data_IF_915231806498
#
_entry.id   IF_915231806498
#
_cell.length_a   1.000
_cell.length_b   1.000
_cell.length_c   1.000
_cell.angle_alpha   90.00
_cell.angle_beta   90.00
_cell.angle_gamma   90.00
#
_symmetry.space_group_name_H-M   'P 1'
#
loop_
_entity.id
_entity.type
_entity.pdbx_description
1 polymer ?
#
# COMPACT_ATOMS: atom_id res chain seq x y z
N UNK A 1 15.21 22.30 71.41
CA UNK A 1 14.58 21.70 69.66
C UNK A 1 14.80 20.35 69.29
N UNK A 2 13.30 19.48 69.45
CA UNK A 2 13.42 19.05 68.47
C UNK A 2 14.25 17.30 69.09
N UNK A 3 12.97 16.25 69.83
CA UNK A 3 13.06 15.01 69.94
C UNK A 3 13.49 14.22 68.67
N UNK A 4 14.45 13.14 68.89
CA UNK A 4 14.57 12.31 68.01
C UNK A 4 13.20 11.01 68.41
N UNK A 5 12.42 10.57 67.78
CA UNK A 5 11.48 9.52 68.21
C UNK A 5 11.71 7.80 68.50
N UNK A 6 10.97 7.56 69.46
CA UNK A 6 11.09 5.98 69.59
C UNK A 6 10.97 5.16 68.79
N UNK A 7 11.55 4.16 68.85
CA UNK A 7 11.48 2.66 68.20
C UNK A 7 9.61 1.83 68.92
N UNK A 8 9.31 1.94 67.63
CA UNK A 8 8.06 0.75 68.53
C UNK A 8 7.52 -0.57 67.06
N UNK A 9 7.99 -1.74 67.63
CA UNK A 9 7.09 -2.66 67.40
C UNK A 9 6.73 -3.49 66.20
N UNK A 10 7.41 -4.69 65.39
CA UNK A 10 6.63 -5.12 64.22
C UNK A 10 5.70 -6.05 65.25
N UNK A 11 5.02 -6.06 63.90
CA UNK A 11 4.03 -7.31 64.44
C UNK A 11 4.18 -8.30 63.05
N UNK A 12 3.84 -9.85 63.28
CA UNK A 12 4.41 -11.11 62.87
C UNK A 12 4.42 -11.49 61.97
N UNK A 13 5.21 -12.46 61.42
CA UNK A 13 5.79 -13.33 60.54
C UNK A 13 4.27 -13.92 60.41
N UNK A 14 3.80 -14.36 58.62
CA UNK A 14 2.82 -15.24 58.31
C UNK A 14 3.98 -16.47 57.46
N UNK A 15 3.91 -17.65 58.30
CA UNK A 15 4.46 -18.75 57.80
C UNK A 15 3.71 -18.95 56.10
N UNK A 16 4.20 -19.88 55.17
CA UNK A 16 3.84 -20.03 54.00
C UNK A 16 2.76 -21.58 53.85
N UNK A 17 2.04 -21.81 53.19
CA UNK A 17 1.07 -22.79 52.83
C UNK A 17 1.37 -23.29 51.94
N UNK A 18 1.57 -24.70 51.54
CA UNK A 18 1.89 -25.26 50.64
C UNK A 18 1.13 -26.68 51.33
N UNK A 19 1.69 -27.85 49.99
CA UNK A 19 -0.18 -27.99 49.42
C UNK A 19 -0.43 -29.36 49.52
N UNK A 20 -1.85 -30.02 49.07
CA UNK A 20 -2.40 -31.12 49.14
C UNK A 20 -3.74 -30.52 48.58
N UNK A 21 -4.02 -31.70 47.55
CA UNK A 21 -4.59 -31.76 46.38
C UNK A 21 -6.21 -32.30 46.22
N UNK A 22 -6.96 -31.88 45.53
CA UNK A 22 -8.02 -31.72 44.79
C UNK A 22 -8.06 -32.47 43.54
N UNK A 23 -8.98 -34.32 43.46
CA UNK A 23 -8.91 -34.67 42.12
C UNK A 23 -10.50 -34.03 41.98
N UNK A 24 -10.86 -34.84 40.46
CA UNK A 24 -11.79 -34.66 39.30
C UNK A 24 -12.99 -35.17 39.64
N UNK A 25 -14.52 -34.57 39.59
CA UNK A 25 -15.95 -34.95 39.79
C UNK A 25 -15.93 -35.97 38.59
N UNK A 26 -16.25 -36.78 38.86
CA UNK A 26 -16.75 -37.78 37.43
C UNK A 26 -18.13 -37.93 37.84
N UNK A 27 -19.01 -37.50 36.06
CA UNK A 27 -20.24 -37.32 35.85
C UNK A 27 -20.46 -38.99 35.42
N UNK A 28 -21.03 -40.14 35.80
CA UNK A 28 -21.60 -41.66 34.97
C UNK A 28 -22.48 -41.09 34.22
N UNK A 29 -22.38 -41.89 32.90
CA UNK A 29 -23.97 -42.22 31.97
C UNK A 29 -23.97 -43.58 31.69
N UNK A 30 -24.93 -44.37 31.61
CA UNK A 30 -24.99 -45.85 31.55
C UNK A 30 -25.05 -45.92 30.25
N UNK A 31 -24.70 -47.37 30.00
CA UNK A 31 -25.73 -48.75 29.42
C UNK A 31 -25.88 -48.14 27.67
N UNK A 32 -24.91 -49.13 26.54
CA UNK A 32 -25.15 -49.62 25.55
C UNK A 32 -26.42 -50.39 25.24
N UNK A 33 -27.12 -50.41 23.82
CA UNK A 33 -26.72 -51.45 23.27
C UNK A 33 -26.24 -50.70 21.05
N UNK A 34 -25.44 -51.61 20.80
CA UNK A 34 -25.21 -51.35 19.34
C UNK A 34 -26.10 -52.16 18.15
N UNK A 35 -26.09 -50.72 16.96
CA UNK A 35 -25.98 -50.97 15.99
C UNK A 35 -25.48 -51.37 14.66
N UNK A 36 -25.50 -51.88 14.51
CA UNK A 36 -23.89 -52.67 13.01
C UNK A 36 -25.29 -51.85 12.17
N UNK A 37 -24.59 -50.86 10.57
CA UNK A 37 -24.33 -50.91 9.44
C UNK A 37 -23.31 -50.37 8.78
N UNK A 38 -22.74 -51.65 7.70
CA UNK A 38 -22.01 -51.50 7.10
C UNK A 38 -21.95 -50.46 6.12
N UNK A 39 -20.13 -49.82 6.28
CA UNK A 39 -19.96 -48.64 5.06
C UNK A 39 -18.80 -49.56 4.17
N UNK A 40 -19.43 -49.42 2.99
CA UNK A 40 -19.47 -49.92 1.66
C UNK A 40 -18.17 -48.96 1.02
N UNK A 41 -17.20 -49.95 0.75
CA UNK A 41 -15.85 -49.20 0.99
C UNK A 41 -16.20 -49.03 -1.16
N UNK A 42 -16.20 -48.01 -1.27
CA UNK A 42 -15.71 -47.45 -2.65
C UNK A 42 -14.47 -47.24 -3.00
N UNK A 43 -14.08 -48.20 -4.30
CA UNK A 43 -12.89 -48.57 -4.85
C UNK A 43 -12.83 -47.23 -5.67
N UNK A 44 -11.86 -45.69 -5.26
CA UNK A 44 -11.59 -44.97 -6.16
C UNK A 44 -10.68 -45.67 -7.10
N UNK A 45 -10.63 -45.71 -8.64
CA UNK A 45 -10.21 -45.95 -9.77
C UNK A 45 -8.95 -44.77 -10.31
N UNK A 46 -7.95 -45.28 -11.04
CA UNK A 46 -6.71 -44.61 -11.15
C UNK A 46 -7.25 -43.34 -12.22
N UNK A 47 -6.54 -42.12 -11.96
CA UNK A 47 -6.83 -40.97 -12.59
C UNK A 47 -6.70 -41.10 -14.24
N UNK A 48 -7.49 -40.75 -15.59
CA UNK A 48 -7.22 -40.54 -16.05
C UNK A 48 -6.45 -38.83 -17.19
N UNK A 49 -5.55 -39.79 -17.91
CA UNK A 49 -4.65 -38.14 -17.97
C UNK A 49 -5.74 -37.32 -19.20
N UNK A 50 -4.89 -35.89 -19.20
CA UNK A 50 -5.59 -34.96 -20.36
C UNK A 50 -5.04 -34.92 -21.43
N UNK A 51 -5.95 -34.76 -21.83
CA UNK A 51 -6.06 -34.64 -23.57
C UNK A 51 -5.48 -33.43 -24.04
N UNK A 52 -4.51 -33.61 -24.95
CA UNK A 52 -3.76 -32.24 -25.38
C UNK A 52 -5.03 -31.96 -26.66
N UNK A 53 -5.41 -29.98 -26.95
CA UNK A 53 -5.67 -29.88 -28.27
C UNK A 53 -4.30 -29.77 -28.66
N UNK A 54 -4.75 -30.34 -30.35
CA UNK A 54 -3.36 -30.14 -31.32
C UNK A 54 -3.01 -28.66 -31.55
N UNK A 55 -1.85 -28.67 -31.94
CA UNK A 55 -1.25 -27.78 -32.74
C UNK A 55 -1.82 -27.95 -34.21
N UNK A 56 -1.92 -26.75 -35.14
CA UNK A 56 -2.38 -26.52 -36.27
C UNK A 56 -0.93 -25.66 -36.67
N UNK A 57 -0.39 -26.00 -37.38
CA UNK A 57 0.74 -25.12 -38.59
C UNK A 57 0.18 -23.81 -39.35
N UNK A 58 1.29 -23.45 -39.62
CA UNK A 58 1.15 -22.76 -41.04
C UNK A 58 1.18 -22.95 -41.98
N UNK A 59 0.40 -21.81 -42.89
CA UNK A 59 1.51 -21.31 -43.74
C UNK A 59 1.84 -20.15 -44.32
N UNK A 60 3.33 -19.92 -44.05
CA UNK A 60 3.44 -18.71 -44.72
C UNK A 60 3.12 -18.19 -46.21
N UNK A 61 3.48 -16.98 -46.39
CA UNK A 61 4.35 -16.77 -47.91
C UNK A 61 5.44 -16.33 -48.41
N UNK A 62 6.61 -16.56 -48.61
CA UNK A 62 7.54 -15.61 -49.85
C UNK A 62 8.48 -14.60 -49.14
N UNK A 63 9.80 -14.77 -49.41
CA UNK A 63 10.10 -13.90 -49.53
C UNK A 63 10.49 -13.40 -51.07
N UNK A 64 10.25 -12.03 -51.15
CA UNK A 64 11.78 -11.36 -52.26
C UNK A 64 12.24 -10.57 -51.47
N UNK A 65 13.71 -10.33 -51.48
CA UNK A 65 14.31 -9.24 -51.58
C UNK A 65 14.96 -8.90 -52.86
N UNK A 66 15.00 -7.73 -52.83
CA UNK A 66 15.64 -6.85 -53.86
C UNK A 66 16.88 -5.62 -53.36
N UNK A 67 18.35 -6.18 -53.14
CA UNK A 67 19.07 -4.64 -52.50
C UNK A 67 19.43 -3.87 -53.43
N UNK A 68 19.37 -2.76 -53.47
CA UNK A 68 20.76 -1.79 -54.02
C UNK A 68 20.06 -0.59 -53.81
N UNK A 69 21.57 -0.04 -52.41
CA UNK A 69 22.57 0.56 -52.60
C UNK A 69 22.87 1.83 -53.32
N UNK A 70 23.05 2.83 -52.35
CA UNK A 70 24.12 4.38 -52.68
C UNK A 70 24.21 4.62 -51.14
N UNK A 71 25.39 4.88 -50.17
CA UNK A 71 26.69 5.69 -50.84
C UNK A 71 26.58 7.23 -50.94
N UNK A 72 26.48 8.16 -50.41
CA UNK A 72 27.23 8.10 -48.91
C UNK A 72 27.85 9.62 -49.08
N UNK A 73 27.78 10.83 -47.97
CA UNK A 73 28.89 11.65 -47.44
C UNK A 73 28.82 12.80 -48.07
N UNK A 74 29.64 14.10 -47.63
CA UNK A 74 29.89 14.44 -46.51
C UNK A 74 28.71 15.97 -46.06
N UNK A 75 28.71 16.65 -45.22
CA UNK A 75 29.31 16.97 -44.36
C UNK A 75 30.20 18.17 -44.05
N UNK A 76 30.00 19.24 -43.14
CA UNK A 76 30.70 20.77 -42.74
C UNK A 76 29.98 21.48 -42.23
N UNK A 77 30.20 21.36 -40.19
CA UNK A 77 30.86 22.14 -39.46
C UNK A 77 30.85 23.60 -39.36
N UNK A 78 30.73 23.76 -38.13
CA UNK A 78 30.97 24.74 -36.91
C UNK A 78 30.30 26.02 -37.57
N UNK A 79 30.01 26.75 -36.05
CA UNK A 79 29.87 27.95 -35.64
C UNK A 79 29.62 28.08 -34.60
N UNK A 80 30.39 28.41 -33.59
CA UNK A 80 29.82 28.83 -32.21
C UNK A 80 29.84 30.22 -31.78
N UNK A 81 29.07 30.67 -30.77
CA UNK A 81 28.68 31.90 -30.31
C UNK A 81 27.52 32.34 -29.42
N UNK A 82 27.87 32.20 -28.17
CA UNK A 82 26.88 32.85 -27.17
C UNK A 82 27.04 34.20 -27.07
N UNK A 83 26.18 34.78 -26.17
CA UNK A 83 25.28 35.57 -26.22
C UNK A 83 24.98 37.13 -25.81
N UNK A 84 23.69 37.82 -26.36
CA UNK A 84 23.52 39.14 -26.38
C UNK A 84 22.16 39.29 -25.84
N UNK A 85 21.34 39.60 -24.90
CA UNK A 85 21.19 41.32 -24.21
C UNK A 85 20.01 41.78 -24.13
N UNK A 86 19.46 42.05 -22.93
CA UNK A 86 18.31 42.83 -22.83
C UNK A 86 17.68 43.95 -23.31
N UNK A 87 16.49 43.62 -23.48
CA UNK A 87 15.48 44.82 -23.99
C UNK A 87 14.59 44.27 -24.35
N UNK A 88 12.74 44.61 -23.58
CA UNK A 88 12.47 46.15 -23.74
C UNK A 88 11.15 45.38 -22.89
N UNK A 89 10.49 46.31 -21.72
CA UNK A 89 9.47 46.28 -21.62
C UNK A 89 8.00 46.32 -22.49
N UNK A 90 7.40 45.76 -22.31
CA UNK A 90 5.91 45.53 -23.09
C UNK A 90 4.93 45.54 -22.43
N UNK A 91 4.16 46.44 -21.55
CA UNK A 91 2.44 46.66 -21.21
C UNK A 91 1.67 46.11 -21.91
N UNK A 92 1.54 44.46 -21.83
CA UNK A 92 -0.01 44.24 -22.12
C UNK A 92 -1.17 44.02 -21.01
N UNK A 93 -1.77 45.02 -21.04
CA UNK A 93 -3.12 45.28 -19.82
C UNK A 93 -3.63 43.94 -20.02
N UNK A 94 -4.53 43.60 -18.99
CA UNK A 94 -5.05 43.00 -18.35
C UNK A 94 -6.28 42.49 -19.02
N UNK A 95 -6.49 40.74 -18.85
CA UNK A 95 -7.05 40.09 -18.84
C UNK A 95 -7.55 39.08 -17.26
N UNK A 96 -7.71 39.34 -16.34
CA UNK A 96 -7.94 39.63 -15.41
C UNK A 96 -9.11 38.46 -14.97
N UNK A 97 -9.05 37.26 -15.85
CA UNK A 97 -9.84 36.22 -15.61
C UNK A 97 -10.26 36.17 -13.96
N UNK A 98 -11.41 36.77 -13.49
CA UNK A 98 -12.31 36.83 -12.15
C UNK A 98 -13.07 35.49 -12.56
N UNK A 99 -12.62 34.49 -12.98
CA UNK A 99 -13.20 33.00 -12.40
C UNK A 99 -12.93 32.69 -10.88
N UNK A 100 -14.52 33.14 -10.35
CA UNK A 100 -14.52 32.56 -8.90
C UNK A 100 -13.62 31.10 -8.46
N UNK A 101 -12.47 31.38 -8.08
CA UNK A 101 -11.75 30.69 -7.37
C UNK A 101 -12.06 29.94 -6.27
N UNK A 102 -13.41 29.32 -6.49
CA UNK A 102 -14.03 28.28 -5.21
C UNK A 102 -13.22 27.43 -5.48
N UNK A 103 -12.50 26.55 -4.78
CA UNK A 103 -12.29 25.35 -4.59
C UNK A 103 -13.08 24.83 -4.55
N UNK A 104 -12.62 23.43 -4.86
CA UNK A 104 -13.89 21.67 -5.24
C UNK A 104 -14.14 21.52 -3.15
N UNK A 105 -15.42 21.28 -3.03
CA UNK A 105 -15.33 20.56 -1.77
C UNK A 105 -15.69 19.71 -1.84
N UNK A 106 -14.85 18.15 -1.15
CA UNK A 106 -14.58 17.24 -2.09
C UNK A 106 -14.73 16.12 -0.44
N UNK A 107 -15.19 15.11 -1.26
CA UNK A 107 -15.03 13.93 -0.15
C UNK A 107 -13.58 12.97 -0.92
N UNK A 108 -12.97 12.37 0.27
CA UNK A 108 -11.85 11.49 -0.23
C UNK A 108 -12.53 10.69 0.60
N UNK A 109 -12.22 9.36 -0.33
CA UNK A 109 -12.82 8.03 0.44
C UNK A 109 -11.48 7.09 0.21
N UNK A 110 -11.68 6.44 1.56
CA UNK A 110 -10.22 5.15 1.67
C UNK A 110 -10.88 4.26 2.70
N UNK A 111 -10.17 2.98 2.38
CA UNK A 111 -10.08 1.99 3.21
C UNK A 111 -8.74 2.11 4.09
N UNK A 112 -8.49 1.78 5.01
CA UNK A 112 -7.13 1.85 6.06
C UNK A 112 -6.63 1.07 5.36
N UNK A 113 -5.25 1.12 6.21
CA UNK A 113 -3.85 0.46 5.51
C UNK A 113 -3.52 1.64 4.36
N UNK A 114 -2.66 0.90 3.44
CA UNK A 114 -1.89 1.50 1.97
C UNK A 114 -2.94 2.03 1.35
N UNK A 115 -4.39 1.88 1.28
CA UNK A 115 -5.33 2.80 0.45
C UNK A 115 -5.72 4.25 0.99
N UNK A 116 -5.10 4.71 2.46
CA UNK A 116 -5.51 5.57 3.24
C UNK A 116 -3.92 6.20 2.79
N UNK A 117 -3.04 6.13 3.23
CA UNK A 117 -1.84 6.79 3.04
C UNK A 117 -1.97 7.10 1.77
N UNK A 118 -1.72 6.16 0.78
CA UNK A 118 -1.66 6.35 -0.83
C UNK A 118 -3.01 7.71 -0.69
N UNK A 119 -4.01 7.71 -0.34
CA UNK A 119 -5.11 8.70 -0.60
C UNK A 119 -4.94 10.12 -0.23
N UNK A 120 -4.56 9.95 1.20
CA UNK A 120 -3.45 11.54 1.90
C UNK A 120 -2.44 11.80 0.90
N UNK A 121 -1.39 11.18 0.44
CA UNK A 121 -0.24 11.97 -0.56
C UNK A 121 -0.79 12.01 -1.40
N UNK A 122 -2.06 11.61 -2.09
CA UNK A 122 -2.61 12.03 -3.53
C UNK A 122 -3.46 13.51 -3.55
N UNK A 123 -3.84 13.55 -1.71
CA UNK A 123 -4.54 14.90 -1.93
C UNK A 123 -4.15 16.30 -2.69
N UNK A 124 -2.83 16.01 -2.19
CA UNK A 124 -2.03 17.45 -2.84
C UNK A 124 -1.68 17.59 -4.65
N UNK A 125 -2.14 16.96 -5.12
CA UNK A 125 -1.76 16.35 -6.39
C UNK A 125 -3.21 15.92 -7.38
N UNK A 126 -4.40 16.47 -6.28
CA UNK A 126 -5.69 16.79 -7.33
C UNK A 126 -5.38 17.79 -7.96
N UNK A 127 -5.99 17.56 -9.05
CA UNK A 127 -5.89 18.41 -10.52
C UNK A 127 -6.61 19.74 -10.40
N UNK A 128 -7.47 19.81 -9.21
CA UNK A 128 -8.19 21.16 -9.03
C UNK A 128 -8.17 21.56 -7.69
N UNK A 129 -8.18 23.38 -6.87
CA UNK A 129 -7.99 23.39 -5.70
C UNK A 129 -9.13 23.12 -5.09
N UNK A 130 -9.16 22.65 -3.60
CA UNK A 130 -9.86 21.97 -2.50
C UNK A 130 -10.52 22.90 -1.42
N UNK A 131 -11.64 23.39 -0.98
CA UNK A 131 -11.50 24.29 -0.12
C UNK A 131 -12.01 23.80 1.38
N UNK A 132 -12.41 22.59 1.23
CA UNK A 132 -13.15 21.77 2.05
C UNK A 132 -13.11 19.97 1.99
N UNK A 133 -12.61 19.75 2.70
CA UNK A 133 -12.49 18.27 2.74
C UNK A 133 -12.85 17.29 3.40
N UNK A 134 -13.90 16.35 3.10
CA UNK A 134 -14.74 15.67 4.04
C UNK A 134 -14.04 14.10 4.12
N UNK A 135 -13.02 13.60 4.87
CA UNK A 135 -12.68 12.15 4.59
C UNK A 135 -14.01 11.00 5.09
N UNK A 136 -13.55 9.56 4.23
CA UNK A 136 -14.64 8.86 4.28
C UNK A 136 -13.66 7.48 4.61
N UNK A 137 -13.60 7.26 5.97
CA UNK A 137 -12.64 6.03 5.85
C UNK A 137 -12.90 5.10 7.43
N UNK A 138 -12.72 3.66 7.19
CA UNK A 138 -12.81 2.92 8.66
C UNK A 138 -12.34 3.46 10.09
N UNK A 139 -12.78 3.44 11.09
CA UNK A 139 -12.60 3.88 12.39
C UNK A 139 -11.46 3.20 12.81
N UNK A 140 -10.09 3.62 12.80
CA UNK A 140 -8.58 2.12 13.40
C UNK A 140 -7.44 3.48 13.57
N UNK A 141 -6.84 3.37 14.05
CA UNK A 141 -5.75 3.58 15.00
C UNK A 141 -5.20 4.65 14.17
N UNK A 142 -4.68 3.95 12.74
CA UNK A 142 -4.02 4.70 11.98
C UNK A 142 -4.77 5.78 11.06
N UNK A 143 -5.97 5.84 10.87
CA UNK A 143 -6.72 6.94 10.73
C UNK A 143 -7.32 7.77 11.24
N UNK A 144 -6.92 7.77 12.50
CA UNK A 144 -7.15 8.74 13.54
C UNK A 144 -5.77 9.28 14.11
N UNK A 145 -4.73 8.83 13.77
CA UNK A 145 -3.29 9.66 13.78
C UNK A 145 -3.31 10.48 12.93
N UNK A 146 -3.26 9.93 11.53
CA UNK A 146 -3.08 10.45 10.04
C UNK A 146 -4.38 11.61 9.81
N UNK A 147 -5.66 11.62 10.51
CA UNK A 147 -6.61 12.52 10.14
C UNK A 147 -7.21 13.16 10.81
N UNK A 148 -6.17 13.82 12.48
CA UNK A 148 -6.89 13.96 13.67
C UNK A 148 -7.40 15.33 13.58
N UNK A 149 -6.58 16.12 12.86
CA UNK A 149 -7.23 17.14 12.74
C UNK A 149 -7.98 17.57 11.35
N UNK A 150 -8.74 16.55 10.97
CA UNK A 150 -9.07 16.61 9.64
C UNK A 150 -10.75 16.56 9.71
N UNK A 151 -11.54 16.69 9.14
CA UNK A 151 -12.88 16.80 8.92
C UNK A 151 -13.23 15.11 8.51
N UNK A 152 -13.56 14.18 9.65
CA UNK A 152 -13.92 12.58 9.08
C UNK A 152 -15.03 11.92 9.63
N UNK A 153 -15.85 11.44 8.57
CA UNK A 153 -16.89 10.23 8.61
C UNK A 153 -16.47 8.92 8.92
N UNK A 154 -16.42 8.00 10.01
CA UNK A 154 -16.19 6.72 10.16
C UNK A 154 -17.06 5.78 9.82
N UNK A 155 -16.61 4.98 8.34
CA UNK A 155 -17.28 4.05 7.94
C UNK A 155 -17.10 2.55 8.99
N UNK A 156 -18.18 1.75 8.47
CA UNK A 156 -17.86 0.69 9.52
C UNK A 156 -16.55 -0.06 8.67
N UNK A 157 -15.78 -0.99 9.38
CA UNK A 157 -15.04 -1.88 9.02
C UNK A 157 -15.92 -2.76 8.08
N UNK A 158 -14.99 -3.26 6.73
CA UNK A 158 -16.05 -4.05 5.88
C UNK A 158 -14.61 -5.03 5.39
N UNK A 159 -14.59 -6.68 5.73
CA UNK A 159 -14.24 -7.51 5.16
C UNK A 159 -13.97 -7.82 4.11
N UNK A 160 -12.98 -8.80 3.32
CA UNK A 160 -13.27 -8.96 1.93
C UNK A 160 -14.58 -9.87 1.93
N UNK A 161 -15.32 -9.51 0.65
CA UNK A 161 -17.04 -10.05 0.64
C UNK A 161 -17.84 -9.81 1.43
N UNK A 162 -17.53 -8.78 2.81
CA UNK A 162 -19.17 -8.57 3.17
C UNK A 162 -19.89 -7.29 2.79
N UNK A 163 -20.77 -7.98 1.84
CA UNK A 163 -21.74 -7.07 1.31
C UNK A 163 -22.90 -6.35 2.16
N UNK A 164 -22.66 -6.69 3.40
CA UNK A 164 -23.94 -6.18 4.43
C UNK A 164 -23.22 -4.97 4.81
N UNK A 165 -21.48 -4.70 5.57
CA UNK A 165 -21.18 -4.09 6.08
C UNK A 165 -21.12 -2.68 4.59
N UNK A 166 -21.11 -2.99 2.87
CA UNK A 166 -21.19 -2.14 2.08
C UNK A 166 -22.20 -1.48 2.22
N UNK A 167 -23.25 -2.41 2.23
CA UNK A 167 -24.41 -1.65 2.47
C UNK A 167 -24.90 -0.24 3.51
N UNK A 168 -24.69 -0.94 4.68
CA UNK A 168 -24.23 -0.48 5.89
C UNK A 168 -23.80 1.40 5.70
N UNK A 169 -22.57 1.16 5.07
CA UNK A 169 -21.29 2.06 4.07
C UNK A 169 -22.27 2.69 3.11
N UNK A 170 -23.03 2.26 2.22
CA UNK A 170 -23.48 2.69 1.63
C UNK A 170 -25.19 3.67 1.82
N UNK A 171 -25.58 3.94 3.06
CA UNK A 171 -26.59 4.15 4.13
C UNK A 171 -25.45 5.41 4.56
N UNK A 172 -25.12 5.10 5.16
CA UNK A 172 -23.62 5.69 6.06
C UNK A 172 -23.96 6.88 4.78
N UNK A 173 -22.70 6.93 3.67
CA UNK A 173 -22.49 7.52 2.52
C UNK A 173 -23.46 8.36 2.07
N UNK A 174 -25.00 7.83 2.11
CA UNK A 174 -25.95 8.28 1.20
C UNK A 174 -26.82 9.29 2.26
N UNK A 175 -26.01 9.53 3.57
CA UNK A 175 -26.48 10.45 4.49
C UNK A 175 -25.84 11.57 4.54
N UNK A 176 -24.09 11.25 4.23
CA UNK A 176 -23.19 12.45 3.88
C UNK A 176 -23.46 13.19 3.03
N UNK A 177 -23.66 12.35 2.05
CA UNK A 177 -23.57 13.51 0.70
C UNK A 177 -25.07 13.83 0.27
N UNK A 178 -26.12 14.07 1.71
CA UNK A 178 -27.38 14.64 1.60
C UNK A 178 -27.16 15.68 2.84
N UNK A 179 -25.97 15.95 4.39
CA UNK A 179 -26.23 16.65 4.72
C UNK A 179 -25.12 17.82 4.47
N UNK A 180 -24.36 17.73 3.19
CA UNK A 180 -23.10 18.33 2.83
C UNK A 180 -23.85 18.48 1.15
N UNK A 181 -22.94 19.87 0.55
CA UNK A 181 -22.55 20.19 -0.55
C UNK A 181 -21.83 19.64 -1.11
N UNK A 182 -21.21 18.71 -2.26
CA UNK A 182 -19.74 18.39 -2.75
C UNK A 182 -19.81 18.68 -3.85
N UNK A 183 -18.87 18.72 -4.37
CA UNK A 183 -18.86 18.69 -6.12
C UNK A 183 -17.94 17.51 -7.08
N UNK A 184 -17.13 16.77 -5.73
CA UNK A 184 -16.10 15.35 -6.30
C UNK A 184 -15.96 14.67 -4.64
N UNK A 185 -16.35 13.45 -5.56
CA UNK A 185 -15.63 12.11 -4.42
C UNK A 185 -14.87 11.95 -5.26
N UNK A 186 -13.35 11.09 -4.23
CA UNK A 186 -12.13 10.69 -5.18
C UNK A 186 -12.55 9.15 -4.33
N UNK A 187 -11.68 8.53 -4.97
CA UNK A 187 -11.66 7.26 -3.43
C UNK A 187 -10.55 5.88 -4.56
N UNK A 188 -9.40 5.35 -3.09
CA UNK A 188 -8.87 4.85 -3.82
C UNK A 188 -8.46 3.66 -3.32
N UNK A 189 -9.66 3.03 -3.21
CA UNK A 189 -10.49 1.63 -2.85
C UNK A 189 -10.84 1.27 -1.46
N UNK A 190 -10.56 -0.10 -1.20
CA UNK A 190 -11.46 -1.46 -1.09
C UNK A 190 -12.93 -1.14 -0.75
N UNK A 191 -14.00 -1.33 -0.29
CA UNK A 191 -14.93 -1.88 -0.36
C UNK A 191 -15.77 -0.60 0.13
N UNK A 192 -14.83 0.97 0.70
CA UNK A 192 -15.45 2.39 1.10
C UNK A 192 -16.23 2.96 -0.37
N UNK A 193 -15.07 2.52 -1.83
CA UNK A 193 -15.35 3.19 -2.69
C UNK A 193 -16.78 2.60 -2.99
N UNK A 194 -16.97 1.30 -3.69
CA UNK A 194 -18.55 0.81 -3.70
C UNK A 194 -19.33 1.18 -2.99
N UNK A 195 -19.53 1.94 -1.52
CA UNK A 195 -20.64 2.59 -0.76
C UNK A 195 -20.69 4.01 -1.19
N UNK A 196 -20.02 4.33 -1.74
CA UNK A 196 -19.86 6.04 -2.17
C UNK A 196 -20.02 6.36 -3.87
N UNK A 197 -19.07 6.12 -4.23
CA UNK A 197 -18.73 6.24 -5.49
C UNK A 197 -20.15 6.11 -6.51
N UNK A 198 -20.64 5.00 -6.72
CA UNK A 198 -22.43 4.80 -7.60
C UNK A 198 -23.33 5.78 -6.98
N UNK A 199 -23.16 6.54 -5.53
CA UNK A 199 -23.74 7.16 -5.05
C UNK A 199 -23.97 8.41 -5.34
N UNK A 200 -22.16 9.04 -5.41
CA UNK A 200 -22.08 10.23 -6.06
C UNK A 200 -22.18 10.51 -7.09
N UNK A 201 -21.98 9.40 -8.29
CA UNK A 201 -22.55 9.45 -9.64
C UNK A 201 -24.39 9.80 -10.11
N UNK A 202 -24.85 8.80 -9.29
CA UNK A 202 -26.07 9.09 -9.25
C UNK A 202 -26.55 10.08 -8.75
N UNK A 203 -26.05 11.25 -8.16
CA UNK A 203 -26.21 12.42 -7.62
C UNK A 203 -25.56 13.31 -8.83
N UNK A 204 -25.12 13.08 -9.58
CA UNK A 204 -24.33 14.34 -10.62
C UNK A 204 -23.01 14.48 -9.90
N UNK A 205 -22.54 14.12 -8.97
CA UNK A 205 -21.45 14.55 -8.46
C UNK A 205 -20.03 13.83 -9.24
N UNK A 206 -18.98 14.85 -9.68
CA UNK A 206 -17.50 14.01 -10.06
C UNK A 206 -16.95 12.59 -8.95
N UNK A 207 -17.41 11.67 -9.96
CA UNK A 207 -17.09 10.31 -9.14
C UNK A 207 -15.65 9.84 -9.48
N UNK A 208 -14.75 9.77 -9.12
CA UNK A 208 -13.44 9.03 -9.43
C UNK A 208 -12.33 8.28 -8.70
N UNK A 209 -12.18 6.82 -9.03
CA UNK A 209 -11.81 5.78 -8.52
C UNK A 209 -10.37 5.87 -9.06
N UNK A 210 -9.57 5.45 -8.63
CA UNK A 210 -8.03 5.67 -8.70
C UNK A 210 -8.12 4.53 -7.93
N UNK A 211 -7.53 3.08 -8.94
CA UNK A 211 -7.22 2.17 -8.71
C UNK A 211 -5.69 1.78 -7.71
N UNK A 212 -5.75 1.12 -6.77
CA UNK A 212 -4.60 1.11 -5.49
C UNK A 212 -3.17 0.99 -6.33
N UNK A 213 -2.53 1.49 -5.24
CA UNK A 213 -0.88 0.82 -6.53
C UNK A 213 -0.66 -0.32 -5.92
N UNK A 214 -0.97 -1.21 -5.25
CA UNK A 214 -1.04 -2.25 -4.80
C UNK A 214 -1.70 -3.26 -6.25
N UNK A 215 -1.92 -2.95 -7.52
CA UNK A 215 -2.36 -3.24 -8.44
C UNK A 215 -1.76 -2.80 -9.52
N UNK A 216 -0.29 -3.44 -10.03
CA UNK A 216 0.12 -3.21 -10.85
C UNK A 216 -0.10 -3.88 -12.61
N UNK A 217 -0.77 -5.08 -12.10
CA UNK A 217 -1.22 -5.40 -13.62
C UNK A 217 -2.34 -5.28 -13.92
N UNK A 218 -3.47 -5.21 -13.28
CA UNK A 218 -4.77 -4.68 -13.36
C UNK A 218 -5.74 -4.25 -12.43
N UNK A 219 -7.18 -4.44 -12.66
CA UNK A 219 -8.05 -3.73 -11.80
C UNK A 219 -8.38 -4.54 -10.86
N UNK A 220 -8.52 -4.47 -9.73
CA UNK A 220 -8.86 -5.54 -7.99
C UNK A 220 -10.44 -5.55 -8.32
N UNK A 221 -10.75 -6.68 -7.81
CA UNK A 221 -12.60 -6.72 -7.80
C UNK A 221 -13.44 -5.17 -7.39
N UNK A 222 -13.09 -4.46 -6.67
CA UNK A 222 -13.64 -3.26 -6.68
C UNK A 222 -13.92 -2.79 -7.91
N UNK A 223 -12.66 -2.50 -8.66
CA UNK A 223 -12.43 -1.82 -9.66
C UNK A 223 -13.19 -2.06 -10.97
N UNK A 224 -12.96 -3.53 -11.02
CA UNK A 224 -14.13 -4.37 -12.20
C UNK A 224 -15.07 -4.29 -11.70
N UNK A 225 -15.68 -4.12 -10.53
CA UNK A 225 -17.08 -3.64 -10.56
C UNK A 225 -17.44 -1.92 -10.94
N UNK A 226 -16.91 -1.34 -10.25
CA UNK A 226 -16.75 0.24 -10.25
C UNK A 226 -16.93 0.59 -12.03
N UNK A 227 -16.17 -0.11 -13.12
CA UNK A 227 -15.93 0.19 -14.33
C UNK A 227 -17.33 -0.01 -15.15
N UNK A 228 -18.17 -0.47 -14.27
CA UNK A 228 -19.58 -0.70 -15.05
C UNK A 228 -21.07 0.31 -14.30
N UNK A 229 -20.43 0.84 -13.19
CA UNK A 229 -21.18 2.16 -12.61
C UNK A 229 -21.12 3.30 -13.57
N UNK A 230 -22.14 3.39 -13.94
CA UNK A 230 -22.34 4.48 -15.05
C UNK A 230 -21.71 5.84 -14.06
N UNK A 231 -21.24 6.67 -15.20
CA UNK A 231 -20.58 8.06 -14.51
C UNK A 231 -19.59 8.24 -13.82
N UNK A 232 -19.22 6.64 -12.91
CA UNK A 232 -17.94 6.39 -12.34
C UNK A 232 -16.81 7.00 -13.00
N UNK A 233 -15.61 7.39 -13.09
CA UNK A 233 -14.78 7.48 -14.16
C UNK A 233 -13.45 6.41 -13.15
N UNK A 234 -13.13 5.89 -14.18
CA UNK A 234 -12.20 4.73 -13.62
C UNK A 234 -10.47 5.28 -13.81
N UNK A 235 -9.47 5.47 -13.32
CA UNK A 235 -7.95 5.65 -13.09
C UNK A 235 -6.85 4.53 -12.92
N UNK A 236 -6.05 4.31 -13.32
CA UNK A 236 -4.68 3.44 -12.69
C UNK A 236 -3.40 4.23 -12.79
N UNK A 237 -2.74 3.64 -11.96
CA UNK A 237 -1.70 4.43 -11.39
C UNK A 237 -0.40 3.88 -12.46
N UNK A 238 -0.99 2.60 -13.59
CA UNK A 238 0.00 2.31 -13.99
C UNK A 238 0.17 2.38 -15.89
N UNK A 239 1.04 2.91 -16.71
CA UNK A 239 0.12 3.01 -17.98
C UNK A 239 0.46 1.39 -18.50
N UNK A 240 1.17 0.85 -18.01
CA UNK A 240 1.09 -0.44 -18.77
C UNK A 240 -0.36 -1.47 -19.26
N UNK A 241 -1.11 -1.06 -17.74
CA UNK A 241 -2.09 -1.64 -18.46
C UNK A 241 -3.51 -1.17 -18.44
N UNK A 242 -3.18 0.68 -18.71
CA UNK A 242 -4.23 1.42 -19.22
C UNK A 242 -4.65 1.19 -20.32
N UNK A 243 -6.34 0.85 -20.37
CA UNK A 243 -6.84 0.50 -21.44
C UNK A 243 -8.43 0.65 -21.27
N UNK A 244 -9.17 0.82 -22.16
CA UNK A 244 -10.97 0.67 -22.54
C UNK A 244 -11.11 1.60 -21.70
N UNK A 245 -11.91 1.42 -19.91
CA UNK A 245 -12.50 2.23 -19.41
C UNK A 245 -11.54 2.85 -18.46
N UNK A 246 -10.31 2.99 -18.80
CA UNK A 246 -9.03 2.68 -17.32
C UNK A 246 -8.24 3.93 -18.23
N UNK A 247 -8.52 5.36 -17.51
CA UNK A 247 -7.28 6.08 -17.52
C UNK A 247 -5.72 5.92 -16.80
N UNK A 248 -4.82 6.40 -17.26
CA UNK A 248 -3.50 6.64 -16.78
C UNK A 248 -3.95 8.00 -15.87
N UNK A 249 -3.92 7.78 -14.50
CA UNK A 249 -4.10 9.09 -13.68
C UNK A 249 -2.33 9.96 -13.27
N UNK A 250 -1.43 8.98 -13.61
CA UNK A 250 0.19 9.35 -12.41
C UNK A 250 -0.16 8.37 -11.73
N UNK A 251 0.89 8.04 -10.67
CA UNK A 251 1.55 6.90 -9.64
C UNK A 251 1.82 7.92 -8.38
N UNK A 252 1.09 7.11 -7.48
CA UNK A 252 2.07 7.80 -5.89
C UNK A 252 3.30 8.30 -6.04
N UNK A 253 3.90 7.35 -6.66
CA UNK A 253 5.56 7.45 -6.86
C UNK A 253 6.02 8.04 -7.19
N UNK A 254 5.51 9.09 -8.30
CA UNK A 254 5.92 10.25 -8.94
C UNK A 254 6.20 11.23 -8.48
N UNK A 255 5.97 11.38 -7.42
CA UNK A 255 6.52 12.21 -6.10
C UNK A 255 7.83 12.11 -5.66
N UNK A 256 8.76 10.62 -6.17
CA UNK A 256 9.99 10.64 -5.56
C UNK A 256 11.00 10.56 -6.38
N UNK A 257 12.27 10.33 -5.86
CA UNK A 257 13.71 10.72 -6.81
C UNK A 257 14.52 10.42 -5.74
N UNK A 258 15.36 8.82 -6.42
CA UNK A 258 16.39 8.71 -5.38
C UNK A 258 17.96 9.24 -6.00
N UNK A 259 18.81 9.21 -5.29
CA UNK A 259 20.21 9.47 -5.88
C UNK A 259 21.39 8.91 -5.09
N UNK A 260 22.20 8.33 -5.43
CA UNK A 260 23.54 7.88 -4.50
C UNK A 260 23.94 8.91 -3.74
N UNK A 261 24.33 8.15 -2.38
CA UNK A 261 24.61 9.35 -1.42
C UNK A 261 26.42 8.73 -1.16
N UNK A 262 26.72 7.61 -1.63
CA UNK A 262 27.87 6.75 -1.17
C UNK A 262 27.55 5.87 -0.18
N UNK A 263 29.18 5.50 -0.02
CA UNK A 263 28.99 3.93 1.05
C UNK A 263 28.50 4.33 2.48
N UNK A 264 27.85 3.94 3.66
CA UNK A 264 27.49 4.17 5.09
C UNK A 264 27.92 3.08 5.38
N UNK A 265 28.31 2.95 7.09
CA UNK A 265 28.00 1.74 7.64
C UNK A 265 27.07 1.94 7.95
N UNK A 266 26.39 0.84 8.18
CA UNK A 266 24.59 0.29 8.36
C UNK A 266 24.77 -0.48 10.11
N UNK A 267 24.12 0.64 10.87
CA UNK A 267 24.39 0.22 12.10
C UNK A 267 22.70 0.14 12.88
N UNK A 268 22.09 0.86 12.23
CA UNK A 268 20.52 0.89 12.56
C UNK A 268 19.41 0.10 11.23
N UNK A 269 18.36 -0.69 11.72
CA UNK A 269 17.61 -1.32 10.92
C UNK A 269 16.05 -1.04 11.20
N UNK A 270 15.19 -0.53 10.26
CA UNK A 270 13.88 -1.12 10.68
C UNK A 270 13.13 -2.24 9.55
N UNK A 271 12.84 -2.96 10.39
CA UNK A 271 12.43 -4.37 9.63
C UNK A 271 10.30 -4.11 9.72
N UNK A 272 9.64 -4.12 8.81
CA UNK A 272 8.55 -4.24 8.64
C UNK A 272 8.04 -5.34 7.94
N UNK A 273 6.78 -5.87 8.47
CA UNK A 273 6.41 -6.84 7.59
C UNK A 273 4.87 -6.62 7.56
N UNK A 274 4.51 -5.63 7.96
CA UNK A 274 2.80 -5.14 8.19
C UNK A 274 1.95 -5.40 9.33
N UNK A 275 1.09 -5.16 9.93
CA UNK A 275 0.06 -5.49 11.00
C UNK A 275 -1.26 -6.30 10.51
N UNK A 276 -1.17 -6.33 8.94
CA UNK A 276 -2.35 -7.47 8.48
C UNK A 276 -2.40 -8.96 9.50
N UNK A 277 -3.28 -9.45 10.37
CA UNK A 277 -3.20 -10.67 10.71
C UNK A 277 -3.83 -11.60 9.63
N UNK A 278 -3.19 -12.81 10.05
CA UNK A 278 -2.65 -13.95 9.26
C UNK A 278 -2.00 -14.16 8.34
N UNK A 279 -1.38 -12.90 8.31
CA UNK A 279 0.03 -13.54 7.13
C UNK A 279 1.23 -13.36 7.49
N UNK A 280 1.55 -14.06 8.20
CA UNK A 280 3.16 -14.21 8.81
C UNK A 280 4.51 -14.35 8.03
N UNK A 281 5.25 -13.54 8.04
CA UNK A 281 6.37 -13.73 7.04
C UNK A 281 8.30 -14.27 7.72
N UNK A 282 8.04 -15.63 8.42
CA UNK A 282 8.89 -15.97 8.65
C UNK A 282 10.25 -15.93 7.93
N UNK A 283 9.98 -15.88 6.72
CA UNK A 283 11.01 -16.30 5.61
C UNK A 283 11.85 -15.05 5.70
N UNK A 284 11.51 -13.92 5.81
CA UNK A 284 12.28 -12.84 5.49
C UNK A 284 12.82 -12.98 6.87
N UNK A 285 11.97 -12.83 8.31
CA UNK A 285 12.35 -12.52 8.93
C UNK A 285 13.75 -13.76 9.79
N UNK A 286 13.54 -14.49 9.48
CA UNK A 286 14.69 -15.77 9.92
C UNK A 286 16.25 -15.46 9.05
N UNK A 287 15.35 -15.08 7.37
CA UNK A 287 16.67 -14.89 6.53
C UNK A 287 17.70 -14.15 7.53
N UNK A 288 16.54 -12.62 7.40
CA UNK A 288 17.40 -11.89 8.18
C UNK A 288 17.88 -11.86 9.39
N UNK A 289 17.76 -12.44 10.29
CA UNK A 289 18.39 -13.04 11.83
C UNK A 289 20.08 -13.69 10.66
N UNK A 290 19.73 -14.38 10.14
CA UNK A 290 21.01 -15.09 9.59
C UNK A 290 22.50 -14.44 9.05
N UNK A 291 21.32 -13.28 8.17
CA UNK A 291 22.61 -12.03 7.92
C UNK A 291 22.80 -10.84 8.36
N UNK A 292 22.22 -10.71 9.37
CA UNK A 292 22.24 -9.51 9.96
C UNK A 292 23.49 -9.46 11.19
N UNK A 293 25.08 -9.02 11.00
CA UNK A 293 26.35 -8.95 11.76
C UNK A 293 25.43 -8.23 13.36
N UNK A 294 26.39 -9.27 13.89
CA UNK A 294 26.44 -8.52 15.70
C UNK A 294 26.69 -7.20 15.87
N UNK A 295 25.98 -6.65 16.39
CA UNK A 295 26.33 -4.68 17.00
C UNK A 295 25.17 -4.36 16.17
N UNK A 296 24.41 -4.86 14.96
CA UNK A 296 23.20 -4.23 14.19
C UNK A 296 22.06 -3.72 15.20
N UNK A 297 21.48 -2.58 15.38
CA UNK A 297 20.57 -2.41 15.82
C UNK A 297 19.13 -2.63 15.00
N UNK A 298 18.11 -3.24 15.86
CA UNK A 298 16.94 -3.80 14.70
C UNK A 298 16.03 -3.87 15.42
N UNK A 299 15.26 -2.89 15.07
CA UNK A 299 13.68 -2.21 15.52
C UNK A 299 12.52 -3.90 14.58
N UNK A 300 11.73 -4.59 14.76
CA UNK A 300 11.09 -5.45 14.34
C UNK A 300 9.67 -5.67 14.65
N UNK A 301 8.63 -4.85 13.34
CA UNK A 301 7.81 -5.04 13.60
C UNK A 301 7.26 -6.51 12.95
N UNK A 302 6.54 -7.26 13.43
CA UNK A 302 6.64 -8.76 13.05
C UNK A 302 5.33 -8.96 12.66
N UNK A 303 4.40 -8.27 12.65
CA UNK A 303 3.14 -8.56 12.60
C UNK A 303 2.07 -9.90 13.24
N UNK A 304 1.51 -10.67 12.73
CA UNK A 304 1.11 -12.09 13.29
C UNK A 304 2.28 -13.43 12.87
N UNK A 305 3.69 -13.01 12.49
CA UNK A 305 4.94 -13.82 12.42
C UNK A 305 5.07 -14.62 13.51
N UNK A 306 5.13 -15.68 13.27
CA UNK A 306 5.75 -16.34 14.36
C UNK A 306 7.48 -16.66 14.20
N UNK A 307 8.18 -16.09 15.28
CA UNK A 307 9.27 -15.92 15.77
C UNK A 307 9.97 -16.55 16.40
N UNK A 308 9.25 -17.23 17.08
CA UNK A 308 10.00 -18.50 18.39
C UNK A 308 11.13 -19.28 17.78
N UNK A 309 11.77 -19.23 18.42
CA UNK A 309 13.41 -19.73 18.25
C UNK A 309 14.34 -19.19 17.55
N UNK A 310 13.79 -17.52 17.24
CA UNK A 310 14.84 -16.85 16.15
C UNK A 310 15.46 -15.85 17.27
N UNK A 311 15.37 -15.24 18.31
CA UNK A 311 16.32 -14.72 19.38
C UNK A 311 15.50 -12.87 18.69
N UNK A 312 14.73 -12.76 18.03
CA UNK A 312 14.10 -11.27 17.63
C UNK A 312 13.12 -10.90 18.89
N UNK A 313 13.28 -9.83 19.33
CA UNK A 313 12.03 -9.00 20.33
C UNK A 313 10.39 -9.31 19.10
N UNK A 314 9.82 -9.53 19.36
CA UNK A 314 8.46 -9.30 18.20
C UNK A 314 7.77 -8.24 18.79
N UNK A 315 7.83 -7.18 17.82
CA UNK A 315 6.97 -6.24 18.01
C UNK A 315 4.76 -6.09 17.18
N UNK A 316 4.20 -7.01 17.33
CA UNK A 316 2.89 -7.03 16.53
C UNK A 316 2.75 -6.29 15.69
N UNK A 317 2.68 -4.88 16.76
CA UNK A 317 2.17 -3.91 16.10
C UNK A 317 3.02 -2.57 16.15
N UNK A 318 3.61 -1.44 15.50
CA UNK A 318 4.35 -0.12 15.74
C UNK A 318 2.71 0.48 15.39
N UNK A 319 2.91 1.93 16.44
CA UNK A 319 1.71 2.87 15.44
C UNK A 319 2.41 3.40 14.94
N UNK A 320 1.86 4.28 13.74
CA UNK A 320 2.16 4.65 12.32
C UNK A 320 3.47 5.43 12.84
N UNK A 321 3.15 6.97 13.45
CA UNK A 321 4.20 7.62 13.43
C UNK A 321 5.26 7.00 14.41
N UNK A 322 5.17 5.86 15.48
CA UNK A 322 6.35 5.06 16.30
C UNK A 322 7.65 4.50 14.76
N UNK A 323 6.68 4.06 14.07
CA UNK A 323 7.36 3.05 12.82
C UNK A 323 8.34 4.22 12.14
N UNK A 324 7.50 5.10 11.55
CA UNK A 324 8.24 6.49 10.47
C UNK A 324 8.94 7.08 11.17
N UNK A 325 9.45 7.08 12.65
CA UNK A 325 10.27 7.40 13.39
C UNK A 325 11.47 6.92 13.19
N UNK A 326 11.44 5.35 13.47
CA UNK A 326 12.12 4.57 13.50
C UNK A 326 13.05 4.48 12.12
N UNK A 327 12.15 4.50 10.87
CA UNK A 327 12.21 4.90 9.58
C UNK A 327 13.27 5.71 9.36
N UNK A 328 12.80 7.16 9.65
CA UNK A 328 13.77 8.16 9.50
C UNK A 328 15.06 7.93 10.37
N UNK A 329 15.26 7.15 11.48
CA UNK A 329 16.78 7.32 12.29
C UNK A 329 17.49 5.70 12.02
N UNK A 330 16.69 5.01 11.00
CA UNK A 330 17.18 3.52 10.70
C UNK A 330 18.14 4.20 9.55
N UNK A 331 19.46 3.55 9.07
CA UNK A 331 20.37 3.37 8.23
C UNK A 331 19.49 2.89 6.74
N UNK A 332 18.84 1.84 6.88
CA UNK A 332 17.87 1.19 5.99
C UNK A 332 16.69 0.44 6.66
N UNK A 333 15.84 0.36 5.69
CA UNK A 333 14.41 -0.54 5.73
C UNK A 333 14.34 -1.09 5.25
N UNK A 334 14.18 -2.69 5.72
CA UNK A 334 13.36 -3.44 5.01
C UNK A 334 12.27 -3.84 5.71
N UNK A 335 11.01 -3.99 4.47
CA UNK A 335 9.63 -4.14 4.15
C UNK A 335 9.27 -5.31 3.40
N UNK A 336 8.00 -5.89 3.92
CA UNK A 336 7.23 -6.58 2.68
C UNK A 336 7.09 -5.25 2.04
N UNK A 337 6.70 -5.94 0.67
CA UNK A 337 6.15 -5.00 -0.40
C UNK A 337 4.42 -4.36 -0.56
N UNK A 338 4.49 -4.14 0.80
CA UNK A 338 3.11 -3.44 0.88
C UNK A 338 2.85 -1.93 0.41
N UNK A 339 2.24 -1.15 -0.17
CA UNK A 339 2.77 0.05 -0.69
C UNK A 339 2.47 1.28 0.02
N UNK A 340 1.85 1.10 1.50
CA UNK A 340 1.82 1.56 3.06
C UNK A 340 3.19 1.55 3.06
N UNK A 341 4.24 0.47 3.30
CA UNK A 341 5.33 0.41 4.33
C UNK A 341 5.98 1.05 3.17
N UNK A 342 6.16 0.72 1.67
CA UNK A 342 6.92 1.32 0.38
C UNK A 342 6.85 3.04 0.62
N UNK A 343 5.69 3.98 0.69
CA UNK A 343 5.82 5.04 0.99
C UNK A 343 5.79 5.47 2.41
N UNK A 344 5.86 4.84 3.12
CA UNK A 344 6.52 4.97 4.59
C UNK A 344 7.80 5.79 4.58
N UNK A 345 8.60 4.26 3.70
CA UNK A 345 10.25 4.02 3.75
C UNK A 345 10.07 5.65 3.09
N UNK A 346 9.77 5.98 1.96
CA UNK A 346 10.37 6.42 0.59
C UNK A 346 9.68 7.96 1.32
N UNK A 347 9.05 8.62 2.26
CA UNK A 347 8.82 9.28 2.81
C UNK A 347 10.11 9.98 4.04
N UNK A 348 10.49 8.98 4.68
CA UNK A 348 11.35 8.98 5.73
C UNK A 348 12.82 8.72 5.00
N UNK A 349 13.03 8.83 3.86
CA UNK A 349 13.56 9.50 2.35
C UNK A 349 14.86 8.47 2.67
N UNK A 350 14.03 7.06 2.83
CA UNK A 350 14.79 5.95 2.71
C UNK A 350 14.49 5.33 1.19
N UNK A 351 15.75 4.67 0.87
CA UNK A 351 15.36 3.44 -0.34
C UNK A 351 15.31 2.37 0.47
N UNK A 352 14.18 1.91 0.26
CA UNK A 352 13.80 0.54 1.21
C UNK A 352 14.61 -0.78 0.38
N UNK A 353 14.88 -1.97 1.10
CA UNK A 353 14.97 -2.99 0.66
C UNK A 353 13.43 -3.81 0.01
N UNK A 354 12.72 -3.83 -0.52
CA UNK A 354 11.64 -4.87 -0.66
C UNK A 354 11.38 -6.45 -0.82
N UNK A 355 10.81 -6.81 0.13
CA UNK A 355 10.92 -8.43 0.19
C UNK A 355 9.54 -8.79 -0.30
N UNK A 356 9.30 -9.25 -1.34
CA UNK A 356 7.48 -9.70 -1.47
C UNK A 356 7.48 -11.18 -0.97
N UNK A 357 6.28 -10.91 -0.31
CA UNK A 357 5.24 -12.48 0.18
C UNK A 357 4.87 -12.82 -0.93
N UNK A 358 5.01 -14.31 -1.16
CA UNK A 358 5.05 -15.74 -2.31
C UNK A 358 4.14 -16.46 -1.97
N UNK A 359 2.59 -16.15 -2.75
CA UNK A 359 1.61 -17.38 -2.67
C UNK A 359 2.26 -18.43 -2.42
N UNK A 360 3.39 -19.37 -3.29
CA UNK A 360 3.94 -20.25 -3.09
C UNK A 360 3.88 -20.93 -1.96
N UNK A 361 4.41 -19.75 -1.08
CA UNK A 361 5.09 -19.59 0.35
C UNK A 361 3.97 -19.93 1.32
N UNK A 362 2.66 -19.60 0.86
CA UNK A 362 1.56 -18.99 1.98
C UNK A 362 1.62 -18.19 2.74
N UNK A 363 2.25 -17.27 2.12
CA UNK A 363 2.53 -15.87 3.23
C UNK A 363 1.83 -14.43 2.02
N UNK A 364 1.16 -14.73 1.46
CA UNK A 364 -0.09 -14.11 0.82
C UNK A 364 -0.98 -14.77 0.30
N UNK A 365 -2.00 -14.07 -0.48
CA UNK A 365 -3.51 -14.64 -1.53
C UNK A 365 -2.74 -14.90 -3.01
N UNK A 366 -1.97 -13.79 -3.31
CA UNK A 366 -1.48 -13.67 -4.33
C UNK A 366 0.11 -13.02 -4.31
N UNK A 367 0.50 -12.62 -5.76
CA UNK A 367 1.73 -12.50 -6.25
C UNK A 367 1.98 -10.83 -6.45
N UNK A 368 0.70 -9.73 -6.16
CA UNK A 368 0.67 -8.62 -6.16
C UNK A 368 1.72 -7.52 -5.79
N UNK A 369 2.18 -8.04 -4.34
CA UNK A 369 3.50 -7.66 -4.03
C UNK A 369 4.92 -7.26 -4.97
N UNK A 370 4.78 -8.52 -5.50
CA UNK A 370 5.86 -8.89 -6.12
C UNK A 370 6.31 -7.69 -7.89
N UNK A 371 4.94 -7.37 -8.02
CA UNK A 371 4.88 -6.13 -9.18
C UNK A 371 5.24 -5.00 -8.16
N UNK A 372 4.80 -4.49 -7.34
CA UNK A 372 4.98 -4.09 -6.87
C UNK A 372 6.29 -3.26 -6.63
N UNK A 373 7.29 -4.14 -5.90
CA UNK A 373 8.38 -4.53 -5.66
C UNK A 373 9.32 -4.25 -7.13
N UNK A 374 8.76 -5.21 -8.45
CA UNK A 374 9.71 -4.77 -8.98
C UNK A 374 9.03 -3.34 -10.04
N UNK A 375 8.21 -3.16 -9.66
CA UNK A 375 7.92 -1.38 -10.47
C UNK A 375 8.74 -0.43 -9.43
N UNK A 376 8.68 -0.37 -8.85
CA UNK A 376 9.49 0.13 -7.48
C UNK A 376 10.90 0.24 -7.75
N UNK A 377 11.71 -1.22 -7.99
CA UNK A 377 13.18 -1.18 -8.29
C UNK A 377 13.65 -0.57 -9.62
N UNK A 378 12.69 -0.87 -10.66
CA UNK A 378 12.55 -0.14 -11.81
C UNK A 378 12.74 1.50 -12.06
N UNK A 379 12.19 1.76 -10.66
CA UNK A 379 12.54 3.36 -11.16
C UNK A 379 13.34 3.38 -9.69
N UNK A 380 14.45 2.96 -9.35
CA UNK A 380 15.52 3.05 -8.60
C UNK A 380 14.81 3.43 -7.38
N UNK A 381 13.53 3.20 -6.72
CA UNK A 381 12.84 3.82 -5.54
C UNK A 381 13.06 2.58 -4.41
N UNK A 382 13.57 1.28 -4.60
CA UNK A 382 13.69 0.31 -3.64
C UNK A 382 14.74 -0.60 -4.52
N UNK A 383 15.18 -1.63 -3.63
CA UNK A 383 15.40 -2.95 -3.83
C UNK A 383 15.10 -4.08 -3.61
N UNK A 384 14.49 -4.88 -4.60
CA UNK A 384 13.70 -5.63 -4.52
C UNK A 384 14.42 -7.32 -4.53
N UNK A 385 14.59 -8.12 -3.00
CA UNK A 385 15.08 -9.12 -3.59
C UNK A 385 13.48 -10.53 -2.51
N UNK A 386 14.40 -11.32 -3.28
CA UNK A 386 13.76 -12.74 -2.25
C UNK A 386 14.61 -13.07 -1.22
N UNK A 387 13.88 -14.20 -0.57
CA UNK A 387 14.40 -13.87 0.78
C UNK A 387 15.48 -15.11 0.65
N UNK A 388 15.49 -15.84 0.01
CA UNK A 388 17.09 -16.97 -0.35
C UNK A 388 17.60 -15.74 -0.91
N UNK A 389 17.70 -15.05 -2.04
CA UNK A 389 18.73 -14.30 -2.15
C UNK A 389 19.08 -12.84 -1.25
N UNK A 390 18.40 -12.26 -0.77
CA UNK A 390 18.94 -11.23 0.20
C UNK A 390 20.16 -11.58 1.22
N UNK A 391 21.10 -10.67 0.65
CA UNK A 391 22.49 -10.63 1.55
C UNK A 391 22.75 -9.56 2.24
N UNK A 392 23.92 -9.09 2.92
CA UNK A 392 24.09 -8.02 3.72
C UNK A 392 24.93 -7.01 2.88
N UNK A 393 25.12 -6.94 1.52
CA UNK A 393 25.01 -6.30 0.58
C UNK A 393 24.35 -5.30 0.01
N UNK A 394 23.16 -6.09 0.32
CA UNK A 394 22.11 -5.49 -0.35
C UNK A 394 21.49 -4.31 0.42
N UNK A 395 21.66 -4.53 1.83
CA UNK A 395 21.38 -3.61 2.93
C UNK A 395 22.27 -2.48 2.87
N UNK A 396 23.78 -2.55 2.79
CA UNK A 396 24.51 -1.72 2.22
C UNK A 396 24.06 -1.09 1.04
N UNK A 397 23.66 -1.57 -0.11
CA UNK A 397 23.57 -1.17 -1.20
C UNK A 397 22.29 -0.01 -1.27
N UNK A 398 21.10 -0.87 -0.44
CA UNK A 398 19.95 0.27 0.25
C UNK A 398 20.64 1.47 0.73
N UNK A 399 21.40 1.07 2.01
CA UNK A 399 22.20 2.91 2.71
C UNK A 399 23.12 3.33 2.02
N UNK A 400 23.00 3.34 1.07
CA UNK A 400 23.84 3.77 -0.26
C UNK A 400 23.35 4.91 -1.06
N UNK A 401 21.54 4.55 -0.98
CA UNK A 401 20.50 5.17 -1.60
C UNK A 401 20.02 6.35 -0.58
N UNK A 402 19.72 7.65 -1.13
CA UNK A 402 18.58 8.47 -0.66
C UNK A 402 17.18 8.93 -1.29
N UNK A 403 16.00 8.66 -0.81
CA UNK A 403 14.70 9.15 -1.58
C UNK A 403 14.66 10.72 -0.92
N UNK A 404 14.16 11.25 -2.11
CA UNK A 404 14.04 12.93 -1.64
C UNK A 404 12.23 13.26 -2.28
N UNK A 405 11.69 13.51 -1.60
CA UNK A 405 10.70 14.24 -2.11
C UNK A 405 10.70 15.31 -3.65
N UNK A 406 10.17 14.93 -4.96
CA UNK A 406 10.60 15.73 -6.24
C UNK A 406 9.57 16.65 -6.14
N UNK A 407 10.51 18.35 -6.08
CA UNK A 407 9.39 19.33 -5.90
C UNK A 407 8.43 19.57 -7.40
N UNK A 408 7.01 19.99 -7.19
CA UNK A 408 6.48 20.05 -8.58
C UNK A 408 6.17 18.41 -8.86
N UNK A 409 5.84 17.42 -8.42
CA UNK A 409 5.12 16.51 -8.81
C UNK A 409 4.05 16.80 -9.65
N UNK A 410 4.02 15.91 -11.03
CA UNK A 410 2.84 16.76 -11.63
C UNK A 410 1.59 16.21 -11.34
N UNK A 411 0.13 17.04 -11.66
CA UNK A 411 -0.66 16.90 -10.54
C UNK A 411 -1.73 15.34 -11.41
N UNK A 412 -2.55 14.99 -11.26
CA UNK A 412 -2.81 13.45 -11.24
C UNK A 412 -4.06 14.17 -12.60
N UNK A 413 -3.54 12.99 -13.68
CA UNK A 413 -4.61 13.48 -14.58
C UNK A 413 -6.37 12.83 -14.45
N UNK A 414 -6.96 13.21 -13.61
CA UNK A 414 -8.21 13.24 -13.55
C UNK A 414 -9.23 14.32 -14.22
N UNK A 415 -10.26 13.68 -14.85
CA UNK A 415 -11.09 14.89 -15.90
C UNK A 415 -11.94 15.52 -14.64
N UNK A 416 -12.38 16.73 -15.10
CA UNK A 416 -12.74 17.94 -14.90
C UNK A 416 -14.21 17.49 -13.71
N UNK A 417 -14.33 18.22 -11.90
CA UNK A 417 -15.56 18.48 -11.48
C UNK A 417 -16.79 18.33 -12.31
N UNK A 418 -17.78 18.03 -11.44
CA UNK A 418 -19.26 18.05 -12.31
C UNK A 418 -19.17 19.65 -12.47
N UNK A 419 -19.72 19.83 -13.94
CA UNK A 419 -20.40 21.32 -14.02
C UNK A 419 -19.17 22.12 -14.35
N UNK A 420 -17.91 21.54 -13.80
CA UNK A 420 -16.70 22.67 -14.49
C UNK A 420 -16.54 22.47 -15.31
N UNK A 421 -15.69 23.70 -16.63
CA UNK A 421 -14.66 23.57 -18.07
C UNK A 421 -14.40 22.31 -17.85
N UNK A 422 -14.38 21.39 -18.63
CA UNK A 422 -13.40 20.35 -19.46
C UNK A 422 -12.09 20.82 -19.86
N UNK A 423 -10.85 21.08 -18.47
CA UNK A 423 -9.63 21.21 -19.41
C UNK A 423 -9.00 20.87 -20.69
#
# INVERSE_FOLDING_TARGET
>A
MGHPPRAQSAPPATRPLSPNPIRPTTTSDKSRPATRRSRRRVQAGPPRPPTRPRRRSTPTPAQTATMAATRGRPADRIGAGAPIGATTAGHAEGFEHRGSTVGARAVLAASGGGHLAQLVRLESRLPWPLDEVTWFTFDTPQSRSVLADRHVVHADYAAPRDAAAVLRNTRLAGRLLRSGTFDVVVSTGASVALSILPLAAMRGLGAHYVESAARAEGPSVTGRILRYAPRVRTYCQYPEWAGGNWVFAGSVFDGFASEVRGSRSVSRVTVTVGSQAGYGFRSLISRLVDILPDGVEVIWQTGSTDVAGLGVEPRPSIPAAELVAHMVDSDVVVAHAGVGSALAALEAGRCPVLVPRRKSRAEHVDDHQVQVAEHLEQRGLALCREPDRLCWADLEAAAALRVSEVPGAPPLRLAGRAGGPEA
#
